data_IF_864601213709
#
_entry.id   IF_864601213709
#
_cell.length_a   1.000
_cell.length_b   1.000
_cell.length_c   1.000
_cell.angle_alpha   90.00
_cell.angle_beta   90.00
_cell.angle_gamma   90.00
#
_symmetry.space_group_name_H-M   'P 1'
#
loop_
_entity.id
_entity.type
_entity.pdbx_description
1 polymer ?
#
# COMPACT_ATOMS: atom_id res chain seq x y z
N UNK A 1 55.78 -25.57 13.84
CA UNK A 1 57.01 -26.21 13.09
C UNK A 1 57.24 -24.99 12.63
N UNK A 2 58.30 -23.93 12.86
CA UNK A 2 58.96 -23.21 12.04
C UNK A 2 58.90 -22.36 10.93
N UNK A 3 59.38 -21.17 10.52
CA UNK A 3 59.57 -19.93 10.66
C UNK A 3 60.13 -19.38 9.71
N UNK A 4 59.65 -17.58 10.41
CA UNK A 4 60.15 -16.54 9.62
C UNK A 4 61.28 -16.68 8.60
N UNK A 5 60.98 -15.59 7.58
CA UNK A 5 62.18 -14.69 6.84
C UNK A 5 61.69 -13.62 6.79
N UNK A 6 62.44 -12.52 7.21
CA UNK A 6 62.25 -11.10 7.08
C UNK A 6 63.56 -11.19 5.33
N UNK A 7 63.66 -10.12 4.75
CA UNK A 7 64.59 -9.35 4.04
C UNK A 7 64.33 -8.19 3.25
N UNK A 8 64.69 -7.17 3.45
CA UNK A 8 64.65 -5.71 3.23
C UNK A 8 65.33 -5.84 1.32
N UNK A 9 64.72 -4.69 0.99
CA UNK A 9 65.33 -4.07 -0.15
C UNK A 9 65.45 -2.67 -0.43
N UNK A 10 65.95 -2.11 -0.06
CA UNK A 10 65.96 -0.30 0.10
C UNK A 10 66.47 -0.23 -1.52
N UNK A 11 65.63 0.59 -2.83
CA UNK A 11 66.15 1.21 -3.31
C UNK A 11 65.65 2.73 -3.61
N UNK A 12 66.90 3.51 -3.40
CA UNK A 12 66.64 5.22 -3.46
C UNK A 12 66.79 5.24 -5.26
N UNK A 13 65.66 6.15 -6.06
CA UNK A 13 66.05 6.35 -6.89
C UNK A 13 65.61 7.97 -7.03
N UNK A 14 66.05 8.72 -7.00
CA UNK A 14 66.10 10.38 -7.00
C UNK A 14 65.30 10.96 -8.42
N UNK A 15 64.25 11.57 -8.10
CA UNK A 15 64.12 12.72 -8.95
C UNK A 15 63.28 12.81 -10.33
N UNK A 16 61.97 13.33 -9.68
CA UNK A 16 61.23 14.51 -10.58
C UNK A 16 60.34 14.53 -10.29
N UNK A 17 59.39 15.54 -9.96
CA UNK A 17 58.27 16.10 -9.23
C UNK A 17 58.00 16.98 -10.33
N UNK A 18 56.95 16.15 -11.29
CA UNK A 18 55.82 16.38 -12.02
C UNK A 18 54.72 16.94 -11.44
N UNK A 19 54.85 18.41 -11.48
CA UNK A 19 53.82 19.42 -11.27
C UNK A 19 52.21 18.94 -12.17
N UNK A 20 51.65 17.25 -11.97
CA UNK A 20 50.37 17.23 -12.16
C UNK A 20 49.06 18.30 -11.89
N UNK A 21 48.76 19.29 -12.57
CA UNK A 21 48.47 20.34 -12.57
C UNK A 21 46.64 19.50 -12.33
N UNK A 22 46.04 19.48 -10.87
CA UNK A 22 44.83 18.65 -10.71
C UNK A 22 43.47 19.69 -12.07
N UNK A 23 42.87 18.91 -12.54
CA UNK A 23 41.77 19.54 -13.28
C UNK A 23 41.00 20.71 -12.67
N UNK A 24 41.25 21.65 -12.60
CA UNK A 24 40.21 22.82 -11.83
C UNK A 24 38.38 22.27 -12.02
N UNK A 25 38.60 21.96 -10.58
CA UNK A 25 37.01 21.73 -10.46
C UNK A 25 36.05 22.64 -10.95
N UNK A 26 35.10 22.17 -11.99
CA UNK A 26 33.94 22.96 -12.68
C UNK A 26 33.70 23.40 -11.86
N UNK A 27 33.41 24.34 -11.05
CA UNK A 27 32.46 24.61 -10.02
C UNK A 27 30.88 24.98 -10.60
N UNK A 28 30.34 23.71 -10.41
CA UNK A 28 28.95 23.74 -11.15
C UNK A 28 27.97 24.71 -9.95
N UNK A 29 27.96 25.87 -11.38
CA UNK A 29 27.54 27.19 -10.06
C UNK A 29 25.75 26.39 -10.26
N UNK A 30 25.66 25.78 -8.94
CA UNK A 30 23.50 25.13 -8.84
C UNK A 30 23.36 27.23 -8.92
N UNK A 31 22.09 27.07 -9.83
CA UNK A 31 21.09 28.20 -10.03
C UNK A 31 20.27 27.53 -9.06
N UNK A 32 19.77 28.77 -8.34
CA UNK A 32 19.09 29.01 -7.25
C UNK A 32 17.43 28.45 -7.71
N UNK A 33 16.86 28.64 -9.10
CA UNK A 33 16.06 28.06 -9.96
C UNK A 33 15.69 26.67 -9.60
N UNK A 34 16.39 25.81 -8.96
CA UNK A 34 16.21 24.91 -9.01
C UNK A 34 16.07 23.98 -7.88
N UNK A 35 16.28 24.99 -6.56
CA UNK A 35 15.50 23.83 -5.02
C UNK A 35 13.91 24.57 -5.35
N UNK A 36 13.53 23.45 -5.63
CA UNK A 36 11.64 23.33 -5.18
C UNK A 36 11.96 24.19 -3.83
N UNK A 37 10.94 24.67 -3.26
CA UNK A 37 10.45 25.48 -2.12
C UNK A 37 10.25 24.19 -1.23
N UNK A 38 11.22 24.28 0.01
CA UNK A 38 10.71 23.66 0.62
C UNK A 38 9.44 23.23 1.71
N UNK A 39 8.59 21.81 1.74
CA UNK A 39 7.74 21.85 2.18
C UNK A 39 7.32 21.95 3.61
N UNK A 40 6.53 23.49 4.04
CA UNK A 40 6.20 23.99 5.11
C UNK A 40 4.61 24.76 5.53
N UNK A 41 4.77 24.81 6.66
CA UNK A 41 3.12 25.72 6.49
C UNK A 41 2.64 27.24 6.08
N UNK A 42 3.80 27.71 5.32
CA UNK A 42 3.51 29.08 4.55
C UNK A 42 2.90 28.07 3.23
N UNK A 43 3.22 26.68 2.52
CA UNK A 43 3.01 26.78 1.42
C UNK A 43 2.24 25.23 1.25
N UNK A 44 2.09 24.49 2.42
CA UNK A 44 1.47 23.43 2.49
C UNK A 44 0.10 23.51 3.36
N UNK A 45 -0.98 23.47 3.87
CA UNK A 45 -1.89 23.27 4.38
C UNK A 45 -2.77 22.55 4.98
N UNK A 46 -3.40 21.74 5.79
CA UNK A 46 -4.69 21.22 6.09
C UNK A 46 -5.43 21.92 5.43
N UNK A 47 -6.66 20.69 5.14
CA UNK A 47 -7.16 19.74 4.58
C UNK A 47 -6.26 19.07 3.33
N UNK A 48 -6.15 20.40 2.61
CA UNK A 48 -5.16 19.46 1.29
C UNK A 48 -4.66 19.28 0.95
N UNK A 49 -3.23 19.94 1.65
CA UNK A 49 -1.60 19.31 1.57
C UNK A 49 -1.58 19.05 3.22
N UNK A 50 -0.36 17.88 3.12
CA UNK A 50 0.74 17.51 4.34
C UNK A 50 1.61 17.06 3.81
N UNK A 51 2.80 17.98 4.19
CA UNK A 51 4.13 17.91 3.74
C UNK A 51 5.10 15.99 4.48
N UNK A 52 5.44 15.77 3.69
CA UNK A 52 6.27 14.30 4.53
C UNK A 52 6.80 14.88 5.63
N UNK A 53 7.12 14.07 6.60
CA UNK A 53 7.67 14.22 7.93
C UNK A 53 6.71 14.76 8.72
N UNK A 54 5.18 15.97 8.84
CA UNK A 54 4.34 16.20 9.48
C UNK A 54 3.63 14.95 10.47
N UNK A 55 2.88 15.49 11.20
CA UNK A 55 2.55 14.93 11.94
C UNK A 55 0.44 15.70 12.62
N UNK A 56 0.00 14.92 12.81
CA UNK A 56 -1.34 15.19 13.48
C UNK A 56 -0.63 16.43 14.90
N UNK A 57 -1.46 17.33 14.46
CA UNK A 57 -1.41 18.43 15.73
C UNK A 57 -1.89 18.46 17.34
N UNK A 58 -2.50 17.11 16.99
CA UNK A 58 -3.02 16.48 18.32
C UNK A 58 -1.50 16.02 19.07
N UNK A 59 -1.73 16.36 20.35
CA UNK A 59 -0.56 15.65 21.55
C UNK A 59 -0.23 13.91 21.22
N UNK A 60 0.73 13.47 21.74
CA UNK A 60 0.96 12.26 21.20
C UNK A 60 0.32 11.20 22.64
N UNK A 61 -0.07 11.84 23.71
CA UNK A 61 -0.72 11.18 24.44
C UNK A 61 -2.53 11.12 24.23
N UNK A 62 -2.92 12.13 23.44
CA UNK A 62 -4.24 12.12 22.92
C UNK A 62 -4.79 11.56 21.59
N UNK A 63 -3.62 11.26 20.70
CA UNK A 63 -3.59 10.73 19.52
C UNK A 63 -4.06 9.36 19.49
N UNK A 64 -5.00 9.05 18.63
CA UNK A 64 -5.30 7.89 18.32
C UNK A 64 -4.07 6.06 18.28
N UNK A 65 -3.96 5.39 18.23
CA UNK A 65 -2.97 4.49 17.41
C UNK A 65 -3.70 3.91 16.65
N UNK A 66 -3.89 4.14 15.34
CA UNK A 66 -4.68 3.37 14.64
C UNK A 66 -3.80 1.85 14.19
N UNK A 67 -4.85 1.15 14.19
CA UNK A 67 -4.27 -0.28 13.93
C UNK A 67 -5.21 -0.27 12.47
N UNK A 68 -4.73 -0.35 11.03
CA UNK A 68 -4.70 -0.38 9.94
C UNK A 68 -4.87 -1.42 9.21
N UNK A 69 -5.50 -2.12 8.79
CA UNK A 69 -5.47 -3.88 8.13
C UNK A 69 -6.01 -3.68 7.16
N UNK A 70 -5.00 -4.16 5.93
CA UNK A 70 -5.32 -4.48 4.82
C UNK A 70 -4.49 -5.10 3.79
N UNK A 71 -6.05 -5.91 3.36
CA UNK A 71 -5.61 -7.28 1.93
C UNK A 71 -5.95 -7.04 0.46
N UNK A 72 -5.02 -7.57 0.00
CA UNK A 72 -4.76 -7.55 -1.45
C UNK A 72 -5.86 -8.68 -2.18
N UNK A 73 -5.89 -8.40 -3.53
CA UNK A 73 -6.71 -9.73 -4.31
C UNK A 73 -7.71 -9.87 -4.27
N UNK A 74 -8.43 -10.67 -4.80
CA UNK A 74 -9.65 -10.92 -5.08
C UNK A 74 -10.14 -11.24 -4.04
N UNK A 75 -12.08 -11.14 -4.06
CA UNK A 75 -12.73 -11.42 -2.99
C UNK A 75 -13.50 -12.78 -3.52
N UNK A 76 -13.22 -14.02 -2.43
CA UNK A 76 -14.13 -15.16 -2.91
C UNK A 76 -14.54 -15.71 -1.71
N UNK A 77 -15.02 -17.06 -2.21
CA UNK A 77 -15.93 -17.96 -0.92
C UNK A 77 -14.63 -18.87 0.14
N UNK A 78 -13.71 -18.01 -0.53
CA UNK A 78 -12.76 -19.66 0.05
C UNK A 78 -12.32 -18.45 0.95
N UNK A 79 -12.04 -16.39 0.59
CA UNK A 79 -11.21 -16.36 1.92
C UNK A 79 -12.44 -15.49 2.54
N UNK A 80 -13.50 -15.63 2.31
CA UNK A 80 -14.35 -14.60 2.90
C UNK A 80 -14.86 -14.82 4.80
N UNK A 81 -14.45 -16.22 4.78
CA UNK A 81 -14.98 -16.52 6.87
C UNK A 81 -13.58 -15.77 7.28
N UNK A 82 -12.11 -16.14 6.79
CA UNK A 82 -11.11 -15.51 7.46
C UNK A 82 -11.59 -14.36 7.69
N UNK A 83 -11.94 -12.93 6.52
CA UNK A 83 -12.35 -11.91 6.33
C UNK A 83 -13.82 -11.75 8.37
N UNK A 84 -14.68 -12.39 7.99
CA UNK A 84 -15.53 -12.41 8.79
C UNK A 84 -14.88 -12.79 10.28
N UNK A 85 -14.23 -13.63 10.59
CA UNK A 85 -13.65 -13.53 11.90
C UNK A 85 -12.79 -12.63 12.29
N UNK A 86 -12.07 -11.96 11.43
CA UNK A 86 -11.54 -10.21 12.11
C UNK A 86 -12.76 -9.67 11.98
N UNK A 87 -13.56 -9.34 11.00
CA UNK A 87 -14.76 -8.26 11.20
C UNK A 87 -15.58 -8.26 12.47
N UNK A 88 -15.34 -9.78 13.25
CA UNK A 88 -16.64 -10.00 14.66
C UNK A 88 -15.57 -9.45 15.33
N UNK A 89 -14.56 -9.23 15.23
CA UNK A 89 -13.58 -8.73 16.31
C UNK A 89 -13.64 -6.57 16.87
N UNK A 90 -14.55 -5.95 15.98
CA UNK A 90 -14.77 -5.30 15.29
C UNK A 90 -13.44 -4.47 14.80
N UNK A 91 -12.88 -5.16 13.54
CA UNK A 91 -11.83 -4.55 13.06
C UNK A 91 -12.81 -4.12 11.94
N UNK A 92 -12.03 -2.93 11.53
CA UNK A 92 -12.64 -2.38 10.09
C UNK A 92 -11.11 -2.47 9.03
N UNK A 93 -11.25 -3.09 7.83
CA UNK A 93 -10.66 -3.20 6.88
C UNK A 93 -10.34 -2.74 5.88
N UNK A 94 -9.26 -2.52 4.55
CA UNK A 94 -9.45 -1.95 3.71
C UNK A 94 -9.02 -3.41 2.33
N UNK A 95 -9.72 -3.31 1.60
CA UNK A 95 -9.26 -4.40 0.22
C UNK A 95 -9.57 -3.57 -0.67
N UNK A 96 -7.88 -4.09 -1.21
CA UNK A 96 -7.64 -3.93 -3.14
C UNK A 96 -7.82 -4.85 -3.54
N UNK A 97 -9.07 -4.43 -4.43
CA UNK A 97 -9.62 -5.74 -5.08
C UNK A 97 -9.28 -5.66 -6.49
N UNK A 98 -8.54 -7.01 -7.31
CA UNK A 98 -8.42 -7.40 -8.42
C UNK A 98 -9.78 -7.83 -9.28
N UNK A 99 -9.56 -8.12 -10.28
CA UNK A 99 -10.93 -8.42 -10.83
C UNK A 99 -10.77 -9.86 -10.95
N UNK A 100 -9.58 -10.59 -11.98
CA UNK A 100 -10.21 -12.11 -11.75
C UNK A 100 -10.49 -13.16 -10.10
N UNK A 101 -10.98 -13.63 -10.86
CA UNK A 101 -12.27 -14.43 -9.57
C UNK A 101 -12.52 -13.43 -8.34
N UNK A 102 -12.61 -12.24 -8.66
CA UNK A 102 -13.49 -11.60 -7.54
C UNK A 102 -15.02 -11.64 -7.71
N UNK A 103 -15.46 -12.39 -6.33
CA UNK A 103 -17.32 -12.47 -6.24
C UNK A 103 -17.55 -11.15 -5.73
N UNK A 104 -17.89 -9.80 -7.06
CA UNK A 104 -18.60 -8.36 -6.53
C UNK A 104 -19.50 -8.68 -5.69
N UNK A 105 -20.78 -9.73 -5.24
CA UNK A 105 -21.28 -9.45 -4.26
C UNK A 105 -21.10 -9.70 -2.78
N UNK A 106 -19.87 -10.88 -2.71
CA UNK A 106 -19.19 -10.75 -1.47
C UNK A 106 -18.30 -9.40 -1.14
N UNK A 107 -17.90 -8.50 -1.97
CA UNK A 107 -17.07 -7.19 -2.42
C UNK A 107 -18.35 -6.60 -1.82
N UNK A 108 -19.02 -6.31 -2.73
CA UNK A 108 -20.32 -5.75 -2.22
C UNK A 108 -21.15 -5.31 -0.23
N UNK A 109 -20.82 -6.88 -0.03
CA UNK A 109 -21.26 -7.02 1.34
C UNK A 109 -20.10 -6.53 2.22
N UNK A 110 -18.62 -6.83 2.03
CA UNK A 110 -17.72 -6.09 2.79
C UNK A 110 -17.83 -4.65 2.89
N UNK A 111 -17.90 -4.08 1.42
CA UNK A 111 -18.62 -2.85 2.10
C UNK A 111 -19.47 -2.37 2.48
N UNK A 112 -20.70 -2.94 2.70
CA UNK A 112 -21.86 -2.67 3.42
C UNK A 112 -21.62 -2.98 4.93
N UNK A 113 -20.55 -3.82 5.14
CA UNK A 113 -20.18 -4.19 6.38
C UNK A 113 -19.02 -2.90 7.13
N UNK A 114 -18.97 -1.86 6.08
CA UNK A 114 -18.18 -0.35 6.45
C UNK A 114 -16.88 -0.87 6.78
N UNK A 115 -16.42 -1.64 5.86
CA UNK A 115 -15.24 -2.02 5.35
C UNK A 115 -14.57 -1.04 4.24
N UNK A 116 -13.81 -0.88 3.73
CA UNK A 116 -13.21 0.02 2.27
C UNK A 116 -12.73 -0.84 1.09
N UNK A 117 -13.61 -0.42 0.69
CA UNK A 117 -12.77 -1.22 -1.27
C UNK A 117 -12.22 -0.15 -2.14
N UNK A 118 -10.88 -0.52 -2.02
CA UNK A 118 -10.02 -0.14 -2.95
C UNK A 118 -9.76 -0.81 -4.20
N UNK A 119 -8.81 -0.25 -5.02
CA UNK A 119 -8.79 -0.53 -6.34
C UNK A 119 -7.26 -1.26 -6.62
N UNK A 120 -6.76 -2.40 -7.23
CA UNK A 120 -5.50 -3.51 -7.05
C UNK A 120 -5.61 -3.78 -8.34
N UNK A 121 -6.19 -3.39 -10.16
CA UNK A 121 -6.04 -3.39 -10.74
C UNK A 121 -7.13 -4.72 -11.85
N UNK A 122 -7.37 -4.79 -12.79
CA UNK A 122 -7.73 -5.78 -13.97
C UNK A 122 -7.28 -6.94 -13.59
N UNK A 123 -6.47 -6.81 -14.48
CA UNK A 123 -5.31 -8.12 -14.94
C UNK A 123 -4.53 -8.80 -13.68
N UNK A 124 -4.17 -8.00 -13.00
CA UNK A 124 -3.25 -8.24 -11.89
C UNK A 124 -1.72 -9.25 -12.53
N UNK A 125 -1.76 -9.09 -13.81
CA UNK A 125 -0.19 -9.19 -14.88
C UNK A 125 0.70 -9.62 -13.44
N UNK A 126 1.65 -11.23 -13.97
CA UNK A 126 2.46 -11.30 -12.93
C UNK A 126 3.70 -10.86 -13.22
N UNK A 127 4.25 -10.42 -14.59
CA UNK A 127 5.52 -9.72 -15.06
C UNK A 127 5.33 -8.44 -14.53
N UNK A 128 6.30 -8.06 -13.36
CA UNK A 128 6.89 -6.43 -12.61
C UNK A 128 7.16 -5.81 -14.23
N UNK A 129 7.87 -6.84 -14.69
CA UNK A 129 8.00 -5.16 -16.07
C UNK A 129 6.65 -4.69 -16.90
N UNK A 130 5.81 -5.15 -16.59
CA UNK A 130 4.77 -4.83 -16.71
C UNK A 130 4.17 -3.07 -16.73
N UNK A 131 4.11 -3.53 -15.19
CA UNK A 131 3.91 -2.72 -14.25
C UNK A 131 4.67 -1.42 -14.37
N UNK A 132 6.13 -1.86 -14.48
CA UNK A 132 7.20 -0.73 -14.08
C UNK A 132 7.34 0.25 -15.25
N UNK A 133 6.90 -0.19 -16.75
CA UNK A 133 7.12 0.09 -17.91
C UNK A 133 5.92 0.64 -18.25
N UNK A 134 4.89 0.75 -17.70
CA UNK A 134 3.45 1.02 -18.17
C UNK A 134 3.37 2.79 -17.84
N UNK A 135 2.76 2.50 -19.29
CA UNK A 135 1.90 4.28 -19.63
C UNK A 135 1.20 4.60 -19.02
N UNK A 136 0.54 5.98 -18.73
CA UNK A 136 -0.33 6.25 -18.68
C UNK A 136 -2.21 5.92 -19.34
N UNK A 137 -1.73 4.77 -20.05
CA UNK A 137 -2.67 4.18 -21.39
C UNK A 137 -3.27 3.11 -20.50
N UNK A 138 -2.02 2.31 -19.94
CA UNK A 138 -1.70 1.14 -19.54
C UNK A 138 -2.42 1.20 -18.25
N UNK A 139 -2.09 2.05 -17.24
CA UNK A 139 -2.26 2.41 -15.78
C UNK A 139 -3.91 2.77 -16.10
N UNK A 140 -4.58 3.40 -16.61
CA UNK A 140 -5.36 3.81 -16.81
C UNK A 140 -6.56 2.72 -16.84
N UNK A 141 -6.86 2.27 -18.05
CA UNK A 141 -7.01 0.65 -18.47
C UNK A 141 -7.26 -0.14 -17.34
N UNK A 142 -5.92 -0.44 -16.63
CA UNK A 142 -6.54 -1.54 -15.38
C UNK A 142 -7.04 -0.49 -13.98
N UNK A 143 -6.48 0.65 -13.55
CA UNK A 143 -7.02 1.57 -12.31
C UNK A 143 -8.59 1.59 -13.02
N UNK A 144 -8.80 2.42 -13.47
CA UNK A 144 -10.17 3.47 -13.81
C UNK A 144 -10.87 2.44 -14.32
N UNK A 145 -10.54 1.33 -15.48
CA UNK A 145 -11.21 0.37 -15.63
C UNK A 145 -11.65 -0.59 -14.30
N UNK A 146 -10.84 -1.12 -13.36
CA UNK A 146 -11.28 -1.72 -12.47
C UNK A 146 -12.23 -0.84 -11.54
N UNK A 147 -12.36 0.41 -11.25
CA UNK A 147 -12.84 0.90 -10.34
C UNK A 147 -14.57 0.92 -10.99
N UNK A 148 -14.78 1.11 -12.80
CA UNK A 148 -16.00 1.25 -13.33
C UNK A 148 -16.53 -0.07 -13.46
N UNK A 149 -15.76 -1.38 -13.65
CA UNK A 149 -16.50 -2.82 -12.83
C UNK A 149 -16.73 -3.02 -11.41
N UNK A 150 -16.44 -2.62 -10.16
CA UNK A 150 -16.34 -2.34 -8.95
C UNK A 150 -17.72 -1.35 -8.63
N UNK A 151 -17.96 -0.25 -9.34
CA UNK A 151 -19.07 0.34 -9.66
C UNK A 151 -20.44 -0.31 -10.42
N UNK A 152 -20.16 -0.62 -11.48
CA UNK A 152 -21.22 -1.66 -11.95
C UNK A 152 -21.30 -2.85 -11.49
N UNK A 153 -20.78 -3.81 -11.26
CA UNK A 153 -21.10 -5.16 -11.07
C UNK A 153 -20.52 -5.38 -9.28
N UNK A 154 -20.13 -4.54 -8.51
CA UNK A 154 -20.77 -4.80 -6.86
C UNK A 154 -21.77 -3.59 -6.59
N UNK A 155 -22.05 -2.66 -7.19
CA UNK A 155 -23.03 -1.66 -7.39
C UNK A 155 -22.45 -0.62 -6.19
N UNK A 156 -21.28 -0.65 -6.50
CA UNK A 156 -20.45 0.50 -5.30
C UNK A 156 -20.78 2.25 -5.74
N UNK A 157 -20.41 3.02 -5.18
CA UNK A 157 -20.89 4.58 -4.95
C UNK A 157 -19.30 4.66 -5.66
N UNK A 158 -19.32 4.95 -7.16
CA UNK A 158 -18.09 5.41 -7.60
C UNK A 158 -16.98 6.82 -6.91
N UNK A 159 -17.81 7.38 -5.99
CA UNK A 159 -17.10 8.54 -5.41
C UNK A 159 -15.96 7.69 -3.77
N UNK A 160 -16.79 6.59 -3.88
CA UNK A 160 -15.79 6.15 -2.46
C UNK A 160 -14.65 5.11 -2.87
N UNK A 161 -14.75 4.97 -4.32
CA UNK A 161 -13.40 4.17 -4.93
C UNK A 161 -12.31 5.02 -5.22
N UNK A 162 -11.76 5.17 -3.90
CA UNK A 162 -10.75 6.43 -4.41
C UNK A 162 -9.20 6.21 -3.63
N UNK A 163 -8.89 4.72 -3.57
CA UNK A 163 -7.68 4.21 -3.21
C UNK A 163 -7.42 3.07 -4.09
N UNK A 164 -5.45 3.49 -4.46
CA UNK A 164 -5.02 2.29 -4.86
C UNK A 164 -3.96 1.73 -4.56
N UNK A 165 -3.84 0.57 -4.88
CA UNK A 165 -2.02 -0.37 -4.53
C UNK A 165 -1.79 -0.76 -5.94
N UNK A 166 -0.36 -0.70 -6.16
CA UNK A 166 -0.07 -1.60 -7.37
C UNK A 166 0.31 -2.85 -7.33
N UNK A 167 -0.10 -3.88 -8.17
CA UNK A 167 0.22 -5.59 -7.98
C UNK A 167 1.64 -4.85 -8.04
N UNK A 168 2.38 -6.13 -7.26
CA UNK A 168 3.22 -6.55 -6.89
C UNK A 168 4.61 -5.05 -6.13
N UNK A 169 3.54 -3.90 -5.57
CA UNK A 169 3.76 -2.86 -4.98
C UNK A 169 4.63 -2.03 -6.60
N UNK A 170 4.67 -2.58 -7.76
CA UNK A 170 5.59 -2.20 -8.54
C UNK A 170 4.64 -1.04 -8.89
N UNK A 171 5.14 0.39 -9.17
CA UNK A 171 4.54 1.46 -9.83
C UNK A 171 5.41 1.49 -11.28
N UNK A 172 5.29 2.99 -11.71
CA UNK A 172 5.85 3.13 -12.86
C UNK A 172 6.35 5.02 -13.06
N UNK A 173 6.48 4.88 -11.43
CA UNK A 173 6.73 6.46 -11.41
C UNK A 173 6.04 7.23 -11.72
N UNK A 174 6.40 8.17 -12.45
CA UNK A 174 5.55 9.69 -12.86
C UNK A 174 4.04 9.25 -13.78
N UNK A 175 3.88 8.16 -14.20
CA UNK A 175 3.30 7.58 -15.00
C UNK A 175 1.84 7.14 -14.03
N UNK A 176 2.33 6.09 -13.34
CA UNK A 176 1.20 5.95 -12.34
C UNK A 176 0.26 7.11 -11.66
N UNK A 177 1.19 7.89 -10.72
CA UNK A 177 0.40 9.09 -9.93
C UNK A 177 0.25 10.01 -10.55
N UNK A 178 0.40 10.22 -11.96
CA UNK A 178 -0.38 11.34 -12.92
C UNK A 178 -1.79 10.84 -13.49
N UNK A 179 -1.77 9.38 -13.18
CA UNK A 179 -3.23 9.03 -14.03
C UNK A 179 -4.09 8.95 -12.41
N UNK A 180 -3.44 8.70 -11.18
CA UNK A 180 -4.43 8.29 -10.14
C UNK A 180 -4.80 9.76 -9.88
N UNK A 181 -3.99 11.07 -9.82
CA UNK A 181 -4.55 12.37 -9.61
C UNK A 181 -5.25 12.77 -10.97
N UNK A 182 -4.97 12.78 -11.98
CA UNK A 182 -5.53 12.94 -13.13
C UNK A 182 -7.18 12.28 -13.43
N UNK A 183 -7.65 11.18 -12.70
CA UNK A 183 -8.51 10.49 -12.12
C UNK A 183 -9.07 10.56 -11.11
N UNK A 184 -8.82 11.32 -9.77
CA UNK A 184 -9.19 11.61 -9.13
C UNK A 184 -9.27 10.54 -7.62
N UNK A 185 -8.06 9.91 -7.99
CA UNK A 185 -8.11 8.88 -6.79
C UNK A 185 -7.35 9.82 -5.63
N UNK A 186 -7.86 9.32 -4.50
CA UNK A 186 -7.29 10.06 -2.99
C UNK A 186 -5.94 9.57 -2.76
N UNK A 187 -5.88 8.95 -2.92
CA UNK A 187 -4.34 7.82 -2.70
C UNK A 187 -4.25 7.00 -2.94
N UNK A 188 -2.10 6.41 -2.99
CA UNK A 188 -2.08 5.30 -3.59
C UNK A 188 -1.41 4.90 -2.28
N UNK A 189 -1.27 3.37 -2.02
CA UNK A 189 -0.68 2.75 -0.89
C UNK A 189 0.40 1.43 -1.61
N UNK A 190 1.45 1.79 -2.40
CA UNK A 190 1.71 1.24 -2.75
C UNK A 190 3.67 1.06 -2.53
N UNK A 191 4.06 2.36 -1.85
CA UNK A 191 5.29 2.73 -1.82
C UNK A 191 6.16 2.50 -0.72
N UNK A 192 7.08 1.18 -0.28
CA UNK A 192 7.73 0.54 0.62
C UNK A 192 8.21 2.07 1.61
N UNK A 193 8.34 1.83 2.88
CA UNK A 193 9.51 2.29 3.20
C UNK A 193 10.69 1.39 4.28
N UNK A 194 11.99 1.54 4.18
CA UNK A 194 12.56 0.90 5.24
C UNK A 194 13.32 2.00 6.01
N UNK A 195 13.88 2.99 5.69
CA UNK A 195 14.04 4.28 6.50
C UNK A 195 14.05 4.67 7.14
N UNK A 196 12.11 4.61 7.03
CA UNK A 196 11.21 5.90 8.40
C UNK A 196 10.62 4.69 9.13
N UNK A 197 11.71 4.03 9.47
CA UNK A 197 10.55 2.71 10.63
C UNK A 197 10.26 3.12 11.67
N UNK A 198 11.28 4.09 12.04
CA UNK A 198 11.83 4.25 13.99
C UNK A 198 12.38 6.24 13.51
N UNK A 199 11.43 6.92 14.05
CA UNK A 199 9.95 6.93 14.19
C UNK A 199 9.37 6.60 12.71
N UNK A 200 8.30 5.65 12.86
CA UNK A 200 7.45 5.57 11.75
C UNK A 200 6.73 6.59 10.81
N UNK A 201 6.70 7.16 9.58
CA UNK A 201 6.12 7.90 8.88
C UNK A 201 4.47 8.03 8.86
N UNK A 202 3.98 9.26 9.00
CA UNK A 202 2.48 9.59 8.57
C UNK A 202 2.26 9.61 7.67
N UNK A 203 0.95 9.38 6.59
CA UNK A 203 0.67 9.93 5.73
C UNK A 203 0.72 11.11 5.15
N UNK A 204 1.56 12.02 4.04
CA UNK A 204 1.34 12.69 3.63
C UNK A 204 0.95 13.17 1.91
N UNK A 205 1.17 14.49 1.61
CA UNK A 205 0.23 14.80 0.38
C UNK A 205 1.79 14.86 -0.72
N UNK A 206 1.47 14.39 -2.24
CA UNK A 206 2.56 14.42 -3.01
C UNK A 206 2.25 15.82 -3.80
N UNK A 207 2.19 17.00 -3.26
CA UNK A 207 2.32 18.19 -3.66
C UNK A 207 3.20 19.08 -3.73
N UNK A 208 4.47 18.13 -2.72
CA UNK A 208 5.61 18.90 -2.88
C UNK A 208 6.69 17.63 -3.13
N UNK A 209 5.86 16.42 -3.68
CA UNK A 209 6.95 15.25 -4.63
C UNK A 209 6.75 14.39 -3.34
N UNK A 210 7.73 13.50 -3.87
CA UNK A 210 8.10 12.14 -3.23
C UNK A 210 9.35 12.62 -2.04
N UNK A 211 9.35 12.10 -0.72
CA UNK A 211 9.63 12.62 0.29
C UNK A 211 10.54 11.05 0.76
N UNK A 212 9.58 9.68 0.93
CA UNK A 212 10.38 8.77 1.38
C UNK A 212 11.53 8.10 0.86
N UNK A 213 12.08 7.19 1.36
CA UNK A 213 13.27 6.05 0.58
C UNK A 213 12.57 5.40 -0.79
N UNK A 214 13.01 5.20 -1.62
CA UNK A 214 12.63 4.62 -2.66
C UNK A 214 13.11 3.10 -2.69
N UNK A 215 12.20 2.16 -2.61
CA UNK A 215 12.24 0.71 -2.27
C UNK A 215 12.38 -0.31 -3.30
N UNK A 216 11.38 0.03 -4.37
CA UNK A 216 11.22 -0.29 -5.80
C UNK A 216 11.36 0.52 -6.75
N UNK A 217 12.00 0.49 -7.41
CA UNK A 217 12.38 1.63 -8.73
C UNK A 217 11.17 1.23 -9.84
N UNK A 218 10.78 2.63 -10.89
CA UNK A 218 11.02 3.49 -10.61
C UNK A 218 9.57 4.51 -9.35
N UNK A 219 10.21 5.33 -8.81
CA UNK A 219 9.52 6.07 -7.54
C UNK A 219 9.19 7.35 -8.23
N UNK A 220 8.09 8.17 -8.08
CA UNK A 220 7.71 9.13 -8.62
C UNK A 220 8.53 10.04 -8.06
N UNK A 221 8.90 11.51 -9.12
CA UNK A 221 9.64 12.53 -9.26
C UNK A 221 8.94 13.89 -9.65
N UNK A 222 7.70 13.91 -10.13
CA UNK A 222 7.24 15.13 -9.86
C UNK A 222 6.15 15.64 -8.90
N UNK A 223 5.41 16.39 -8.98
CA UNK A 223 5.05 16.60 -7.99
C UNK A 223 3.16 16.52 -8.22
N UNK A 224 2.35 15.87 -7.29
CA UNK A 224 0.99 15.62 -7.45
C UNK A 224 -0.01 16.46 -6.53
N UNK A 225 -0.20 17.18 -6.81
CA UNK A 225 -1.24 17.72 -5.66
C UNK A 225 -2.40 17.56 -5.15
N UNK A 226 -3.12 17.12 -3.96
CA UNK A 226 -4.04 16.33 -3.20
C UNK A 226 -4.21 15.35 -3.26
N UNK A 227 -2.99 14.55 -3.83
CA UNK A 227 -2.85 12.94 -4.01
C UNK A 227 -2.10 12.64 -2.55
N UNK A 228 -2.46 11.72 -1.39
CA UNK A 228 -2.14 10.76 -0.33
C UNK A 228 -1.43 10.23 -1.19
N UNK A 229 -0.08 9.42 -0.54
CA UNK A 229 0.45 8.59 -0.41
C UNK A 229 0.84 7.96 1.28
N UNK A 230 0.19 6.61 1.77
CA UNK A 230 -0.20 6.04 2.65
C UNK A 230 0.90 4.98 2.23
N UNK A 231 2.35 5.43 3.31
CA UNK A 231 3.43 4.78 3.80
C UNK A 231 3.67 2.99 3.79
N UNK A 232 4.19 2.27 3.18
CA UNK A 232 3.96 1.17 3.62
C UNK A 232 5.26 0.75 4.32
N UNK A 233 5.25 1.03 5.88
CA UNK A 233 6.19 1.25 6.91
C UNK A 233 6.82 -0.54 7.05
N UNK A 234 7.71 -0.80 6.93
CA UNK A 234 8.30 -2.37 6.39
C UNK A 234 8.14 -2.82 8.05
N UNK A 235 8.25 -4.05 8.05
CA UNK A 235 7.85 -4.91 8.83
C UNK A 235 9.44 -5.78 9.52
N UNK A 236 9.57 -5.70 10.52
CA UNK A 236 10.76 -6.09 11.18
C UNK A 236 10.75 -7.67 11.56
N UNK A 237 11.27 -8.39 11.26
CA UNK A 237 11.36 -10.38 11.64
C UNK A 237 12.72 -10.60 11.96
N UNK A 238 12.74 -10.70 13.41
CA UNK A 238 13.74 -11.37 14.29
C UNK A 238 13.56 -12.68 14.29
N UNK A 239 14.45 -13.85 13.53
CA UNK A 239 14.36 -15.50 13.50
C UNK A 239 15.73 -15.54 14.20
N UNK A 240 15.98 -17.24 14.13
CA UNK A 240 17.14 -17.71 14.32
C UNK A 240 18.24 -17.21 12.88
N UNK A 241 17.63 -17.36 12.10
CA UNK A 241 18.11 -17.39 10.58
C UNK A 241 18.56 -15.94 10.39
N UNK A 242 18.25 -14.95 11.15
CA UNK A 242 18.83 -13.28 10.93
C UNK A 242 17.17 -12.29 11.41
N UNK A 243 17.66 -10.97 10.80
CA UNK A 243 16.56 -9.91 11.06
C UNK A 243 16.46 -9.75 9.16
N UNK A 244 14.97 -9.99 9.37
CA UNK A 244 14.49 -9.56 7.63
C UNK A 244 13.64 -8.61 8.09
N UNK A 245 13.45 -7.40 7.05
CA UNK A 245 13.09 -6.66 6.71
C UNK A 245 11.66 -6.74 5.21
N UNK A 246 10.52 -6.01 5.43
CA UNK A 246 9.58 -6.80 4.39
C UNK A 246 8.34 -5.72 4.51
N UNK A 247 8.47 -5.50 3.38
CA UNK A 247 7.16 -4.55 2.67
C UNK A 247 5.29 -5.13 2.26
N UNK A 248 5.38 -6.69 3.64
CA UNK A 248 4.35 -6.95 3.32
C UNK A 248 4.60 -8.37 4.45
N UNK A 249 3.41 -8.18 5.42
CA UNK A 249 3.36 -8.75 6.48
C UNK A 249 3.60 -10.71 6.32
N UNK A 250 3.09 -11.15 5.00
CA UNK A 250 3.45 -12.14 4.02
C UNK A 250 4.61 -12.33 3.25
N UNK A 251 5.39 -11.44 3.16
CA UNK A 251 6.53 -11.84 2.51
C UNK A 251 7.97 -11.63 3.28
N UNK A 252 7.38 -11.74 4.86
CA UNK A 252 8.67 -11.79 5.92
C UNK A 252 9.11 -13.60 6.02
N UNK A 253 9.66 -14.07 5.23
CA UNK A 253 10.12 -15.65 5.54
C UNK A 253 11.49 -15.58 6.47
N UNK A 254 11.83 -16.53 7.19
CA UNK A 254 11.12 -17.60 7.39
C UNK A 254 10.00 -16.91 8.16
N UNK A 255 8.58 -18.01 7.96
CA UNK A 255 7.53 -17.57 8.31
C UNK A 255 7.18 -17.83 10.26
N UNK A 256 6.46 -17.59 10.88
CA UNK A 256 6.01 -17.75 11.95
C UNK A 256 5.30 -18.97 12.21
N UNK A 257 5.57 -19.86 13.08
CA UNK A 257 5.72 -21.15 13.26
C UNK A 257 4.81 -21.94 14.11
N UNK A 258 4.08 -20.81 15.03
CA UNK A 258 3.87 -20.96 16.40
C UNK A 258 2.48 -19.80 16.66
N UNK A 259 1.58 -19.51 17.33
CA UNK A 259 0.29 -18.41 17.47
C UNK A 259 0.91 -17.78 18.04
N UNK A 260 1.97 -18.01 19.39
CA UNK A 260 2.56 -16.93 19.96
C UNK A 260 3.85 -16.52 18.87
N UNK A 261 4.42 -16.81 18.34
CA UNK A 261 5.55 -16.38 17.83
C UNK A 261 4.94 -15.48 16.54
N UNK A 262 3.63 -15.90 15.88
CA UNK A 262 2.87 -14.52 15.07
C UNK A 262 2.54 -13.55 15.82
N UNK A 263 1.78 -13.58 17.22
CA UNK A 263 1.26 -12.75 18.16
C UNK A 263 2.79 -12.24 18.27
N UNK A 264 3.63 -12.63 18.95
CA UNK A 264 5.30 -11.65 19.44
C UNK A 264 5.57 -10.66 18.28
N UNK A 265 5.43 -11.24 17.02
CA UNK A 265 6.06 -10.95 15.49
C UNK A 265 5.37 -9.28 15.30
N UNK A 266 3.58 -9.40 15.43
CA UNK A 266 3.01 -8.51 15.55
C UNK A 266 3.23 -7.54 16.30
N UNK A 267 3.58 -8.00 17.54
CA UNK A 267 3.44 -7.05 18.79
C UNK A 267 4.36 -6.61 18.89
N UNK A 268 5.73 -7.07 18.39
CA UNK A 268 7.09 -5.95 18.13
C UNK A 268 7.07 -4.55 17.52
N UNK A 269 5.91 -5.17 16.18
CA UNK A 269 6.39 -4.00 15.06
C UNK A 269 5.25 -3.17 15.43
N UNK A 270 3.98 -3.69 16.07
CA UNK A 270 3.06 -2.88 16.83
C UNK A 270 3.53 -1.87 17.59
N UNK A 271 4.30 -2.12 18.93
CA UNK A 271 4.76 -1.47 19.99
C UNK A 271 5.71 -0.99 19.46
N UNK A 272 6.59 -0.33 18.45
CA UNK A 272 7.77 0.88 17.92
C UNK A 272 6.87 1.54 17.16
N UNK A 273 5.21 1.62 16.35
CA UNK A 273 4.61 2.72 16.58
C UNK A 273 4.05 3.45 17.67
N UNK A 274 3.44 2.62 18.33
CA UNK A 274 2.97 3.02 19.63
C UNK A 274 3.52 3.39 20.69
N UNK A 275 5.48 3.49 21.08
CA UNK A 275 5.57 3.65 21.56
C UNK A 275 6.95 5.19 21.13
N UNK A 276 6.55 5.32 19.99
CA UNK A 276 6.86 6.65 19.01
C UNK A 276 6.02 7.54 18.96
N UNK A 277 5.59 8.15 17.60
CA UNK A 277 4.78 8.87 17.39
C UNK A 277 3.65 8.52 16.80
N UNK A 278 3.25 7.40 17.39
CA UNK A 278 1.77 6.66 17.00
C UNK A 278 1.29 6.62 15.69
N UNK A 279 2.81 6.92 14.43
CA UNK A 279 2.13 6.89 13.43
C UNK A 279 0.78 5.39 13.38
N UNK A 280 -0.07 5.77 11.98
CA UNK A 280 -0.72 4.13 11.61
C UNK A 280 0.02 3.04 11.70
N UNK A 281 -0.29 1.93 12.88
CA UNK A 281 0.16 0.29 12.30
C UNK A 281 -0.59 -0.28 11.24
N UNK A 282 0.05 -0.28 10.27
CA UNK A 282 -0.31 -1.34 8.69
C UNK A 282 -0.25 -2.60 9.28
N UNK A 283 -0.79 -3.30 8.71
CA UNK A 283 -1.18 -4.66 8.25
C UNK A 283 -1.19 -4.77 7.00
N UNK A 284 -0.19 -4.95 6.47
CA UNK A 284 -0.63 -5.22 4.97
C UNK A 284 -0.13 -6.95 4.46
N UNK A 285 -1.28 -7.76 3.75
CA UNK A 285 -1.29 -9.19 3.99
C UNK A 285 -2.30 -9.46 2.87
N UNK A 286 -1.88 -10.85 2.39
CA UNK A 286 -2.70 -11.71 1.37
C UNK A 286 -3.38 -12.68 2.42
N UNK A 287 -4.75 -13.05 2.20
CA UNK A 287 -5.53 -13.92 2.97
C UNK A 287 -5.15 -15.31 2.92
N UNK A 288 -4.40 -15.83 1.86
CA UNK A 288 -3.52 -17.01 1.95
C UNK A 288 -2.45 -17.52 2.79
N UNK A 289 -1.76 -16.44 3.88
CA UNK A 289 -1.13 -16.25 4.82
C UNK A 289 -1.93 -16.96 6.53
N UNK A 290 -3.28 -16.35 6.43
CA UNK A 290 -4.14 -16.63 7.65
C UNK A 290 -4.43 -18.31 7.49
N UNK A 291 -4.39 -18.92 6.56
CA UNK A 291 -4.78 -20.14 5.88
C UNK A 291 -4.06 -21.32 6.83
N UNK A 292 -2.77 -21.00 7.56
CA UNK A 292 -2.26 -21.74 8.41
C UNK A 292 -3.14 -21.14 9.45
N UNK A 293 -3.17 -22.19 10.49
CA UNK A 293 -4.00 -22.39 11.64
C UNK A 293 -3.21 -21.09 12.66
N UNK A 294 -2.50 -21.80 12.91
CA UNK A 294 -1.27 -21.19 14.12
C UNK A 294 -1.17 -19.66 13.65
N UNK A 295 -0.76 -19.42 12.81
CA UNK A 295 -0.96 -18.14 11.87
C UNK A 295 -1.84 -17.24 12.25
N UNK A 296 -3.51 -17.78 11.93
CA UNK A 296 -4.67 -17.32 12.14
C UNK A 296 -4.92 -17.24 13.92
N UNK A 297 -4.24 -17.85 14.69
CA UNK A 297 -5.20 -18.17 15.63
C UNK A 297 -3.94 -16.89 16.55
N UNK A 298 -2.37 -17.15 16.48
CA UNK A 298 -1.87 -15.55 16.71
C UNK A 298 -2.26 -14.50 16.46
N UNK A 299 -2.39 -14.19 14.89
CA UNK A 299 -3.14 -13.53 14.66
C UNK A 299 -4.12 -12.44 15.60
N UNK A 300 -5.39 -13.35 15.71
CA UNK A 300 -7.14 -13.11 16.45
C UNK A 300 -6.25 -12.79 18.05
N UNK A 301 -5.27 -13.49 18.39
CA UNK A 301 -4.80 -13.51 19.83
C UNK A 301 -4.12 -12.00 19.87
N UNK A 302 -3.46 -11.40 18.43
CA UNK A 302 -2.74 -10.10 18.73
C UNK A 302 -3.96 -9.04 18.81
N UNK A 303 -5.11 -8.84 17.48
CA UNK A 303 -6.17 -8.09 17.41
C UNK A 303 -6.75 -8.35 19.01
N UNK A 304 -7.14 -8.88 20.04
CA UNK A 304 -7.61 -8.84 21.22
C UNK A 304 -7.25 -8.10 22.08
N UNK A 305 -5.41 -8.47 21.96
CA UNK A 305 -5.13 -8.02 22.53
C UNK A 305 -4.72 -6.32 22.37
N UNK A 306 -4.27 -5.85 21.43
CA UNK A 306 -4.20 -4.39 20.70
C UNK A 306 -5.39 -3.74 21.19
N UNK A 307 -6.54 -4.12 20.59
CA UNK A 307 -7.89 -3.66 21.02
C UNK A 307 -8.46 -3.67 22.52
N UNK A 308 -7.77 -4.10 23.35
CA UNK A 308 -7.72 -3.48 24.74
C UNK A 308 -7.20 -1.92 25.31
N UNK A 309 -6.25 -1.41 24.44
CA UNK A 309 -5.84 -0.48 24.57
C UNK A 309 -6.62 0.80 24.54
N UNK A 310 -6.68 2.13 25.56
CA UNK A 310 -7.95 2.72 25.14
C UNK A 310 -7.75 3.83 24.25
N UNK A 311 -6.99 3.81 23.80
CA UNK A 311 -5.98 4.58 22.57
C UNK A 311 -6.17 4.16 21.16
N UNK A 312 -6.20 2.68 21.02
CA UNK A 312 -6.46 2.15 20.08
C UNK A 312 -7.85 1.90 19.10
N UNK A 313 -7.71 2.64 17.52
CA UNK A 313 -8.83 2.65 16.92
C UNK A 313 -8.80 1.64 15.72
N UNK A 314 -9.43 0.85 15.50
CA UNK A 314 -9.53 0.15 13.74
C UNK A 314 -9.63 1.14 13.02
N UNK A 315 -9.17 1.09 11.85
CA UNK A 315 -8.92 2.20 11.01
C UNK A 315 -8.83 1.75 9.34
N UNK A 316 -9.56 2.15 8.60
CA UNK A 316 -9.69 2.20 7.03
C UNK A 316 -8.35 2.95 6.67
N UNK A 317 -7.96 2.76 5.68
CA UNK A 317 -7.09 4.24 5.07
C UNK A 317 -8.03 5.12 5.05
N UNK A 318 -8.82 5.32 4.39
CA UNK A 318 -9.80 6.52 3.84
C UNK A 318 -9.77 7.21 5.58
N UNK A 319 -9.99 6.43 6.75
CA UNK A 319 -10.42 6.69 7.90
C UNK A 319 -8.87 7.76 8.78
N UNK A 320 -7.86 7.09 7.95
CA UNK A 320 -6.88 7.29 8.49
C UNK A 320 -6.32 9.55 7.57
N UNK A 321 -6.71 8.97 6.08
CA UNK A 321 -6.51 10.37 5.30
C UNK A 321 -7.56 11.43 6.29
N UNK A 322 -8.88 11.01 6.37
CA UNK A 322 -9.78 12.02 6.84
C UNK A 322 -9.51 12.39 9.00
N UNK A 323 -9.08 11.48 9.16
CA UNK A 323 -8.04 12.13 10.51
C UNK A 323 -6.88 13.12 10.31
N UNK A 324 -6.24 12.66 9.44
CA UNK A 324 -4.80 13.85 8.75
C UNK A 324 -5.61 14.95 8.44
N UNK A 325 -6.73 15.39 7.64
CA UNK A 325 -7.46 16.50 7.32
C UNK A 325 -7.89 17.21 8.49
N UNK A 326 -8.39 16.76 9.50
CA UNK A 326 -9.41 17.11 11.04
C UNK A 326 -8.61 16.16 12.18
N UNK A 327 -7.45 16.52 12.60
CA UNK A 327 -7.29 15.41 14.05
C UNK A 327 -8.03 15.85 15.02
N UNK A 328 -8.51 14.27 15.64
CA UNK A 328 -9.35 14.71 16.77
C UNK A 328 -8.43 14.07 17.93
N UNK A 329 -8.79 13.62 19.22
CA UNK A 329 -8.39 12.83 20.54
C UNK A 329 -8.95 11.51 19.69
N UNK A 330 -8.36 10.33 20.61
CA UNK A 330 -8.63 9.29 20.57
C UNK A 330 -9.85 9.18 20.91
N UNK A 331 -10.85 9.96 21.74
CA UNK A 331 -11.92 10.14 22.71
C UNK A 331 -12.77 10.74 21.49
N UNK A 332 -12.61 11.38 20.48
CA UNK A 332 -13.64 12.16 19.79
C UNK A 332 -13.68 11.37 18.43
N UNK A 333 -12.69 10.91 18.14
CA UNK A 333 -12.18 9.89 16.54
C UNK A 333 -13.58 9.23 16.23
N UNK A 334 -13.95 9.59 15.58
CA UNK A 334 -14.64 8.89 14.18
C UNK A 334 -14.86 8.48 12.95
N UNK A 335 -14.98 7.32 12.71
CA UNK A 335 -14.76 6.75 11.57
C UNK A 335 -15.39 7.57 10.10
N UNK A 336 -14.64 7.68 9.12
CA UNK A 336 -15.03 8.14 7.91
C UNK A 336 -16.75 7.02 7.79
N UNK A 337 -17.80 7.52 7.86
CA UNK A 337 -19.44 7.56 6.95
C UNK A 337 -19.23 7.49 5.34
N UNK A 338 -19.03 6.01 4.72
CA UNK A 338 -19.23 6.29 3.80
C UNK A 338 -20.62 6.13 2.63
N UNK A 339 -20.73 6.07 1.96
CA UNK A 339 -22.13 6.43 0.77
C UNK A 339 -22.59 5.02 0.72
N UNK A 340 -23.84 4.75 1.22
CA UNK A 340 -24.38 2.97 0.73
C UNK A 340 -24.27 2.69 -0.30
N UNK A 341 -24.23 1.54 -0.66
CA UNK A 341 -23.79 1.21 -2.06
C UNK A 341 -25.69 0.60 -2.57
N UNK A 342 -25.70 0.54 -3.68
CA UNK A 342 -26.99 -0.07 -4.34
C UNK A 342 -27.62 -1.18 -3.85
N UNK A 343 -28.46 -1.24 -3.06
CA UNK A 343 -28.61 -2.80 -3.19
C UNK A 343 -28.29 -4.03 -3.84
N UNK A 344 -28.03 -4.80 -3.73
CA UNK A 344 -27.68 -6.02 -4.59
C UNK A 344 -28.70 -7.24 -4.01
N UNK A 345 -29.85 -6.81 -4.70
CA UNK A 345 -31.34 -7.66 -4.15
C UNK A 345 -31.13 -8.86 -5.46
N UNK A 346 -30.28 -9.00 -6.31
CA UNK A 346 -30.54 -10.77 -6.96
C UNK A 346 -28.82 -10.13 -6.97
N UNK A 347 -28.20 -11.63 -6.87
CA UNK A 347 -26.70 -12.13 -7.52
C UNK A 347 -26.54 -12.85 -8.88
N UNK A 348 -26.15 -12.26 -9.70
CA UNK A 348 -25.97 -12.80 -10.66
C UNK A 348 -24.74 -13.86 -10.98
N UNK A 349 -25.01 -15.51 -11.38
CA UNK A 349 -23.90 -15.71 -11.72
C UNK A 349 -23.80 -16.14 -13.21
N UNK A 350 -22.60 -15.17 -13.79
CA UNK A 350 -22.06 -15.00 -14.96
C UNK A 350 -20.74 -15.94 -15.63
N UNK A 351 -21.50 -16.85 -16.93
CA UNK A 351 -20.58 -17.82 -16.92
C UNK A 351 -20.24 -17.74 -18.40
N UNK A 352 -18.87 -17.57 -19.03
CA UNK A 352 -18.28 -17.53 -20.06
C UNK A 352 -17.16 -18.67 -20.78
N UNK A 353 -17.71 -18.84 -22.23
CA UNK A 353 -17.18 -20.15 -22.31
C UNK A 353 -15.47 -19.60 -22.82
N UNK A 354 -15.41 -18.46 -23.57
CA UNK A 354 -14.01 -17.97 -23.82
C UNK A 354 -14.18 -16.58 -23.62
N UNK A 355 -12.70 -16.53 -22.89
CA UNK A 355 -12.55 -16.94 -22.18
C UNK A 355 -13.52 -17.96 -21.16
N UNK A 356 -12.88 -19.32 -20.83
CA UNK A 356 -13.41 -20.33 -19.64
C UNK A 356 -13.35 -19.39 -18.21
N UNK A 357 -14.61 -18.85 -18.09
CA UNK A 357 -14.51 -17.56 -16.51
C UNK A 357 -15.95 -17.48 -16.16
N UNK A 358 -15.53 -17.40 -14.50
CA UNK A 358 -17.24 -17.52 -13.93
C UNK A 358 -16.88 -16.08 -13.11
N UNK A 359 -17.91 -15.37 -13.02
CA UNK A 359 -18.48 -14.18 -11.89
C UNK A 359 -19.57 -13.89 -11.43
N UNK A 360 -19.66 -13.37 -10.09
CA UNK A 360 -20.70 -13.43 -9.48
C UNK A 360 -20.73 -11.52 -9.19
N UNK A 361 -21.91 -10.93 -9.74
CA UNK A 361 -22.21 -9.83 -9.77
C UNK A 361 -23.59 -9.01 -9.53
N UNK A 362 -23.87 -7.63 -8.73
CA UNK A 362 -25.20 -7.49 -8.33
C UNK A 362 -25.96 -6.70 -9.41
N UNK A 363 -25.15 -6.62 -10.63
CA UNK A 363 -25.74 -6.12 -12.11
C UNK A 363 -26.06 -7.31 -13.23
N UNK A 364 -26.97 -7.88 -14.50
CA UNK A 364 -27.37 -7.84 -15.07
C UNK A 364 -25.82 -8.55 -16.29
N UNK A 365 -25.39 -10.13 -15.81
CA UNK A 365 -24.36 -10.82 -16.78
C UNK A 365 -23.65 -9.41 -18.01
N UNK A 366 -22.56 -8.94 -18.19
CA UNK A 366 -22.24 -8.44 -19.61
C UNK A 366 -22.17 -9.55 -20.81
N UNK A 367 -22.18 -9.42 -21.96
CA UNK A 367 -22.11 -10.28 -22.77
C UNK A 367 -20.74 -10.80 -23.01
N UNK A 368 -19.81 -9.92 -22.71
CA UNK A 368 -18.35 -11.01 -22.90
C UNK A 368 -17.80 -10.71 -21.68
N UNK A 369 -16.75 -11.53 -20.96
CA UNK A 369 -16.02 -11.45 -19.73
C UNK A 369 -15.19 -9.90 -19.60
N UNK A 370 -15.51 -9.24 -18.88
CA UNK A 370 -15.32 -7.56 -18.25
C UNK A 370 -13.46 -7.83 -18.47
N UNK A 371 -12.73 -7.29 -19.18
CA UNK A 371 -11.09 -7.32 -19.25
C UNK A 371 -10.63 -5.61 -18.98
N UNK A 372 -9.46 -5.78 -19.50
CA UNK A 372 -8.25 -4.37 -19.88
C UNK A 372 -8.83 -4.22 -20.88
N UNK A 373 -9.28 -2.69 -21.24
CA UNK A 373 -9.82 -2.06 -21.89
C UNK A 373 -11.07 -2.24 -22.29
N UNK A 374 -12.07 -3.37 -22.23
CA UNK A 374 -13.49 -3.53 -22.21
C UNK A 374 -14.11 -3.61 -21.06
N UNK A 375 -13.70 -3.16 -20.09
CA UNK A 375 -13.93 -3.28 -18.64
C UNK A 375 -15.56 -3.40 -18.23
N UNK A 376 -16.76 -2.68 -19.36
CA UNK A 376 -18.07 -3.31 -19.51
C UNK A 376 -18.62 -4.67 -20.49
N UNK A 377 -17.54 -5.39 -20.95
CA UNK A 377 -17.53 -6.44 -21.48
C UNK A 377 -18.92 -6.20 -22.56
N UNK A 378 -18.55 -5.12 -23.17
CA UNK A 378 -19.59 -5.08 -24.08
C UNK A 378 -19.46 -5.87 -25.51
N UNK A 379 -18.01 -5.59 -25.90
CA UNK A 379 -17.18 -6.03 -26.69
C UNK A 379 -16.16 -7.22 -26.22
N UNK A 380 -15.81 -7.95 -27.14
CA UNK A 380 -14.88 -9.28 -26.97
C UNK A 380 -13.56 -8.76 -26.34
N UNK A 381 -13.38 -9.18 -25.23
CA UNK A 381 -11.86 -8.47 -25.15
C UNK A 381 -10.43 -8.98 -25.56
N UNK A 382 -9.75 -7.92 -25.95
CA UNK A 382 -8.38 -8.02 -26.78
C UNK A 382 -7.07 -8.39 -25.68
N UNK A 383 -6.74 -9.09 -26.41
CA UNK A 383 -5.17 -10.00 -25.66
C UNK A 383 -5.50 -10.18 -23.83
N UNK A 384 -6.62 -11.09 -24.24
CA UNK A 384 -7.33 -12.21 -22.58
C UNK A 384 -5.78 -12.83 -22.65
N UNK A 385 -4.91 -13.43 -21.70
CA UNK A 385 -4.42 -14.58 -21.81
C UNK A 385 -5.07 -15.64 -21.48
N UNK A 386 -4.24 -16.32 -22.92
CA UNK A 386 -5.05 -18.05 -23.05
C UNK A 386 -3.95 -18.61 -22.40
N UNK A 387 -4.50 -19.20 -21.29
CA UNK A 387 -3.49 -20.34 -20.19
C UNK A 387 -3.83 -21.73 -20.77
#
# INVERSE_FOLDING_TARGET
>A
MLVSIWKDYKYLILGAVLYVSAPQSDDYVYSDEDLKPACDDSNCKLPSCSCFGSHPSVSIQDRPQFLMLTFDDAITVANIDTYNKIAAKGVRMTFFVSHEYNDYSLTQKLYSNGHEIAVHSISHESNTDFWRDGDETKWKQEMVGMRAMLTTFGSLPQAELVGHRAPFLQTSGDSTFSVLQKEKFLYDSSMPSRSYMDPPIWPYTLDHGYGQDCQIEPCPNGNFPGLWEVPMVQYHRISKEGDFYCSMLDACTPYPVTAMDTKDYLMKNFLRHYKSNKAPFPIFLHEAWLRDKARLEGFLQFLDEVLKYQDVRSATIRDVIEYMRNPTTHRQFQPYRQSPPKPCNKVETCSYKEPLRFMKSCAMCPKYYPWVGTPMGRIPPKNFPIN
#
